data_IF_608743684462
#
_entry.id   IF_608743684462
#
_cell.length_a   1.000
_cell.length_b   1.000
_cell.length_c   1.000
_cell.angle_alpha   90.00
_cell.angle_beta   90.00
_cell.angle_gamma   90.00
#
_symmetry.space_group_name_H-M   'P 1'
#
loop_
_entity.id
_entity.type
_entity.pdbx_description
1 polymer ?
#
# COMPACT_ATOMS: atom_id res chain seq x y z
N UNK A 1 47.80 22.08 2.48
CA UNK A 1 48.25 21.08 1.60
C UNK A 1 47.28 19.56 2.05
N UNK A 2 46.95 18.62 1.79
CA UNK A 2 46.59 18.32 0.42
C UNK A 2 45.33 17.48 0.72
N UNK A 3 44.05 17.33 0.13
CA UNK A 3 42.93 16.69 0.31
C UNK A 3 43.21 15.92 -1.27
N UNK A 4 43.56 14.90 -1.17
CA UNK A 4 43.23 13.73 -2.60
C UNK A 4 41.90 13.28 -2.20
N UNK A 5 41.19 13.80 -3.40
CA UNK A 5 40.00 13.42 -3.99
C UNK A 5 40.27 12.36 -4.64
N UNK A 6 39.69 11.29 -4.60
CA UNK A 6 39.82 10.04 -5.25
C UNK A 6 38.32 10.09 -5.86
N UNK A 7 37.92 10.44 -7.00
CA UNK A 7 37.16 10.36 -7.81
C UNK A 7 36.95 8.88 -8.47
N UNK A 8 35.28 8.31 -8.22
CA UNK A 8 35.10 7.00 -8.13
C UNK A 8 34.20 7.47 -9.77
N UNK A 9 34.38 7.32 -10.93
CA UNK A 9 33.75 7.18 -11.97
C UNK A 9 32.85 5.57 -12.22
N UNK A 10 31.29 6.00 -12.02
CA UNK A 10 30.85 5.06 -12.27
C UNK A 10 29.98 4.99 -13.82
N UNK A 11 30.26 3.98 -14.13
CA UNK A 11 29.63 3.93 -15.83
C UNK A 11 28.26 2.62 -15.50
N UNK A 12 27.47 3.87 -16.16
CA UNK A 12 26.06 2.57 -16.22
C UNK A 12 26.25 2.35 -17.13
N UNK A 13 25.69 0.65 -17.46
CA UNK A 13 25.69 0.02 -18.62
C UNK A 13 23.67 -0.34 -18.66
N UNK A 14 23.55 0.99 -19.65
CA UNK A 14 22.42 0.99 -20.20
C UNK A 14 21.64 -0.93 -20.81
N UNK A 15 21.56 -1.36 -20.83
CA UNK A 15 20.68 -2.74 -20.99
C UNK A 15 19.08 -2.18 -21.34
N UNK A 16 19.05 -2.84 -22.61
CA UNK A 16 17.44 -2.36 -23.69
C UNK A 16 17.96 -4.34 -24.04
N UNK A 17 16.88 -5.00 -24.04
CA UNK A 17 16.40 -6.25 -24.73
C UNK A 17 14.96 -6.63 -25.24
N UNK A 18 14.58 -6.11 -26.18
CA UNK A 18 12.93 -6.04 -26.91
C UNK A 18 11.72 -7.23 -26.80
N UNK A 19 10.91 -7.08 -25.91
CA UNK A 19 9.81 -7.92 -25.90
C UNK A 19 9.54 -9.16 -27.53
N UNK A 20 8.98 -10.35 -26.84
CA UNK A 20 8.55 -11.38 -27.57
C UNK A 20 7.06 -11.25 -27.51
N UNK A 21 6.28 -11.00 -28.38
CA UNK A 21 4.59 -11.53 -28.19
C UNK A 21 4.40 -12.76 -29.38
N UNK A 22 4.33 -13.63 -28.93
CA UNK A 22 3.88 -15.25 -30.42
C UNK A 22 2.25 -14.94 -30.37
N UNK A 23 2.13 -14.22 -31.36
CA UNK A 23 0.84 -14.40 -32.12
C UNK A 23 0.21 -15.73 -32.58
N UNK A 24 -0.76 -16.51 -31.67
CA UNK A 24 -1.30 -17.51 -32.15
C UNK A 24 -2.54 -17.23 -33.81
N UNK A 25 -2.35 -18.24 -34.61
CA UNK A 25 -3.01 -17.53 -36.03
C UNK A 25 -3.98 -19.05 -35.61
N UNK A 26 -5.44 -19.20 -35.96
CA UNK A 26 -6.39 -20.33 -36.13
C UNK A 26 -7.40 -19.45 -37.35
N UNK A 27 -7.68 -20.07 -38.45
CA UNK A 27 -8.62 -19.53 -39.15
C UNK A 27 -9.92 -21.00 -39.11
N UNK A 28 -10.96 -20.81 -39.38
CA UNK A 28 -11.54 -21.73 -40.24
C UNK A 28 -13.30 -20.96 -40.03
N UNK A 29 -13.47 -20.70 -41.19
CA UNK A 29 -15.10 -20.26 -41.78
C UNK A 29 -16.08 -21.72 -41.37
N UNK A 30 -17.30 -21.38 -40.88
CA UNK A 30 -18.92 -22.09 -41.10
C UNK A 30 -19.47 -21.43 -41.49
N UNK A 31 -20.45 -21.63 -42.29
CA UNK A 31 -21.63 -20.60 -43.18
C UNK A 31 -22.74 -20.59 -42.10
N UNK A 32 -23.91 -19.95 -42.98
CA UNK A 32 -24.98 -19.38 -42.29
C UNK A 32 -25.77 -20.22 -43.94
N UNK A 33 -27.21 -20.24 -42.88
CA UNK A 33 -28.56 -20.65 -43.25
C UNK A 33 -28.95 -21.57 -41.96
N UNK A 34 -30.05 -21.22 -41.81
CA UNK A 34 -31.43 -21.22 -42.24
C UNK A 34 -32.56 -20.60 -40.86
N UNK A 35 -33.24 -19.89 -41.14
CA UNK A 35 -34.61 -19.48 -40.55
C UNK A 35 -35.29 -20.37 -39.77
N UNK A 36 -36.32 -19.93 -38.57
CA UNK A 36 -37.42 -20.26 -37.84
C UNK A 36 -37.82 -18.90 -36.87
N UNK A 37 -38.99 -17.96 -37.41
CA UNK A 37 -39.91 -16.90 -36.67
C UNK A 37 -40.62 -17.78 -35.45
N UNK A 38 -40.56 -17.06 -34.27
CA UNK A 38 -41.85 -16.92 -33.15
C UNK A 38 -41.80 -16.09 -32.11
N UNK A 39 -42.76 -14.89 -32.52
CA UNK A 39 -42.92 -13.76 -32.03
C UNK A 39 -44.02 -14.37 -30.57
N UNK A 40 -44.10 -14.27 -29.17
CA UNK A 40 -45.16 -13.87 -28.47
C UNK A 40 -44.65 -12.99 -27.09
N UNK A 41 -45.31 -11.80 -27.32
CA UNK A 41 -44.91 -11.17 -26.19
C UNK A 41 -46.25 -11.60 -25.03
N UNK A 42 -46.67 -10.90 -23.78
CA UNK A 42 -47.17 -10.79 -23.00
C UNK A 42 -46.67 -10.89 -21.25
N UNK A 43 -47.03 -9.75 -20.91
CA UNK A 43 -47.89 -9.47 -19.32
C UNK A 43 -47.58 -10.38 -18.37
N UNK A 44 -47.26 -10.11 -17.33
CA UNK A 44 -47.42 -9.69 -15.45
C UNK A 44 -48.98 -10.52 -14.60
N UNK A 45 -47.99 -10.84 -14.12
CA UNK A 45 -48.95 -11.47 -12.74
C UNK A 45 -48.28 -11.89 -11.77
N UNK A 46 -48.59 -10.91 -10.32
CA UNK A 46 -48.45 -10.49 -9.00
C UNK A 46 -48.84 -11.53 -7.86
N UNK A 47 -48.65 -12.71 -7.39
CA UNK A 47 -48.84 -12.90 -6.02
C UNK A 47 -48.75 -14.20 -5.92
N UNK A 48 -47.78 -14.61 -5.41
CA UNK A 48 -47.58 -15.59 -4.15
C UNK A 48 -46.71 -14.98 -3.18
N UNK A 49 -47.16 -15.08 -1.74
CA UNK A 49 -46.20 -14.44 -0.49
C UNK A 49 -45.93 -16.23 0.04
N UNK A 50 -45.25 -16.73 0.54
CA UNK A 50 -45.02 -17.62 0.65
C UNK A 50 -43.36 -18.06 0.93
N UNK A 51 -42.76 -17.42 2.15
CA UNK A 51 -41.25 -17.74 3.25
C UNK A 51 -40.35 -18.67 2.62
N UNK A 52 -39.21 -18.59 1.82
CA UNK A 52 -37.86 -19.51 1.99
C UNK A 52 -37.07 -18.07 2.11
N UNK A 53 -36.19 -18.15 3.33
CA UNK A 53 -35.56 -17.02 3.22
C UNK A 53 -34.37 -17.55 2.79
N UNK A 54 -33.48 -16.81 2.03
CA UNK A 54 -32.16 -16.90 1.43
C UNK A 54 -31.10 -16.80 2.70
N UNK A 55 -30.43 -18.19 2.76
CA UNK A 55 -29.26 -18.24 3.96
C UNK A 55 -28.49 -16.93 3.79
N UNK A 56 -28.21 -15.99 4.46
CA UNK A 56 -27.12 -15.03 4.05
C UNK A 56 -25.87 -15.27 4.22
N UNK A 57 -25.22 -16.10 3.16
CA UNK A 57 -23.80 -16.18 3.28
C UNK A 57 -22.90 -14.78 3.29
N UNK A 58 -22.37 -14.27 4.39
CA UNK A 58 -22.40 -12.76 4.58
C UNK A 58 -20.36 -12.72 3.94
N UNK A 59 -20.44 -12.85 2.58
CA UNK A 59 -19.03 -12.51 2.18
C UNK A 59 -19.26 -10.51 2.42
N UNK A 60 -18.36 -10.47 3.72
CA UNK A 60 -18.26 -9.66 4.40
C UNK A 60 -17.23 -8.48 3.50
N UNK A 61 -18.02 -7.40 2.74
CA UNK A 61 -17.09 -6.85 1.40
C UNK A 61 -16.23 -5.94 2.64
N UNK A 62 -14.83 -6.63 2.42
CA UNK A 62 -13.90 -5.02 2.82
C UNK A 62 -13.60 -4.03 2.27
N UNK A 63 -14.21 -2.92 3.56
CA UNK A 63 -14.28 -1.56 3.00
C UNK A 63 -12.74 -0.99 2.55
N UNK A 64 -13.45 -0.18 1.32
CA UNK A 64 -11.69 0.59 0.90
C UNK A 64 -10.53 0.58 1.69
N UNK A 65 -11.17 1.89 2.47
CA UNK A 65 -10.65 2.02 4.04
C UNK A 65 -9.71 0.87 3.74
N UNK A 66 -10.02 -0.40 4.23
CA UNK A 66 -9.59 -1.40 5.17
C UNK A 66 -8.28 -2.26 3.87
N UNK A 67 -9.14 -1.91 2.66
CA UNK A 67 -7.90 -2.17 1.65
C UNK A 67 -6.69 -1.18 1.31
N UNK A 68 -7.17 -0.49 1.47
CA UNK A 68 -5.68 0.81 1.47
C UNK A 68 -4.93 0.51 2.35
N UNK A 69 -5.47 0.42 3.99
CA UNK A 69 -4.48 0.07 5.03
C UNK A 69 -3.76 -1.18 5.05
N UNK A 70 -4.55 -2.59 4.34
CA UNK A 70 -4.33 -3.78 3.85
C UNK A 70 -2.73 -3.28 3.12
N UNK A 71 -2.91 -2.22 1.85
CA UNK A 71 -1.96 -2.35 0.88
C UNK A 71 -0.61 -1.59 1.35
N UNK A 72 -0.77 -0.31 2.38
CA UNK A 72 0.16 0.15 2.84
C UNK A 72 0.89 -0.82 3.97
N UNK A 73 0.38 -1.28 4.88
CA UNK A 73 1.01 -2.87 5.80
C UNK A 73 1.71 -3.95 4.82
N UNK A 74 1.34 -4.44 3.80
CA UNK A 74 1.85 -5.22 2.79
C UNK A 74 2.89 -4.70 2.12
N UNK A 75 3.02 -3.58 2.05
CA UNK A 75 3.82 -2.66 1.16
C UNK A 75 5.54 -2.16 2.25
N UNK A 76 5.17 -1.70 3.30
CA UNK A 76 6.11 -1.49 4.34
C UNK A 76 6.67 -2.82 4.86
N UNK A 77 5.93 -3.76 4.76
CA UNK A 77 6.66 -5.06 5.18
C UNK A 77 7.66 -5.57 4.33
N UNK A 78 7.44 -5.30 3.14
CA UNK A 78 8.56 -5.62 1.94
C UNK A 78 9.72 -4.52 1.94
N UNK A 79 9.79 -3.87 2.73
CA UNK A 79 11.13 -2.86 3.12
C UNK A 79 11.91 -3.22 4.59
N UNK A 80 11.38 -3.82 5.28
CA UNK A 80 12.15 -5.02 5.91
C UNK A 80 13.38 -5.33 5.63
N UNK A 81 14.98 -4.77 6.11
CA UNK A 81 16.24 -5.17 6.01
C UNK A 81 16.37 -4.02 5.10
N UNK A 82 15.76 -3.52 4.69
CA UNK A 82 16.86 -2.53 3.87
C UNK A 82 17.56 -0.98 4.77
N UNK A 83 18.97 -0.96 3.99
CA UNK A 83 19.48 0.04 4.83
C UNK A 83 19.28 1.15 5.40
N UNK A 84 19.24 1.83 6.71
CA UNK A 84 19.19 3.62 6.95
C UNK A 84 20.06 3.94 5.54
N UNK A 85 19.33 5.03 4.94
CA UNK A 85 19.84 6.08 4.53
C UNK A 85 19.87 7.89 4.50
N UNK A 86 20.40 8.48 5.28
CA UNK A 86 20.03 9.71 5.49
C UNK A 86 19.78 10.19 4.21
N UNK A 87 17.95 11.34 4.22
CA UNK A 87 17.64 11.61 2.88
C UNK A 87 16.96 10.71 2.05
N UNK A 88 17.40 9.40 2.05
CA UNK A 88 16.62 8.38 1.10
C UNK A 88 15.12 7.97 1.16
N UNK A 89 14.71 8.13 0.16
CA UNK A 89 13.17 7.95 0.37
C UNK A 89 12.74 6.50 -1.06
N UNK A 90 13.79 5.68 -1.14
CA UNK A 90 13.65 4.60 -1.60
C UNK A 90 14.11 4.20 -3.20
N UNK A 91 14.01 3.03 -3.67
CA UNK A 91 13.53 1.91 -2.97
C UNK A 91 14.83 1.15 -2.74
N UNK A 92 16.04 1.66 -2.76
CA UNK A 92 17.03 1.18 -2.25
C UNK A 92 17.67 1.15 -0.56
N UNK A 93 16.95 2.45 -0.24
CA UNK A 93 17.04 2.33 1.49
C UNK A 93 16.21 3.85 1.50
N UNK A 94 16.23 3.89 2.98
CA UNK A 94 15.16 4.49 3.68
C UNK A 94 15.86 5.72 4.80
N UNK A 95 15.13 6.54 4.87
CA UNK A 95 15.46 7.56 6.40
C UNK A 95 13.75 7.62 7.00
N UNK A 96 13.78 7.78 7.86
CA UNK A 96 12.42 7.57 8.83
C UNK A 96 10.92 8.09 7.86
N UNK A 97 10.92 9.30 7.40
CA UNK A 97 10.13 10.08 6.75
C UNK A 97 10.08 9.46 5.02
N UNK A 98 10.99 9.31 4.37
CA UNK A 98 10.90 8.40 3.50
C UNK A 98 10.84 7.41 3.29
N UNK A 99 10.93 6.28 3.75
CA UNK A 99 10.05 4.92 3.87
C UNK A 99 8.68 5.45 4.53
N UNK A 100 8.21 6.23 5.03
CA UNK A 100 6.66 6.44 4.84
C UNK A 100 6.03 7.57 4.15
N UNK A 101 6.72 8.12 3.43
CA UNK A 101 6.59 9.02 1.88
C UNK A 101 6.48 7.60 0.75
N UNK A 102 7.35 6.69 0.27
CA UNK A 102 7.18 5.89 -0.47
C UNK A 102 6.30 5.10 -0.02
N UNK A 103 6.10 4.24 1.00
CA UNK A 103 4.82 3.18 0.91
C UNK A 103 3.45 4.20 0.68
N UNK A 104 3.41 4.94 1.17
CA UNK A 104 2.11 5.76 1.06
C UNK A 104 1.62 6.44 -0.54
N UNK A 105 3.08 6.57 -1.45
CA UNK A 105 3.26 6.93 -2.11
C UNK A 105 2.67 5.46 -3.26
N UNK A 106 3.20 4.86 -3.12
CA UNK A 106 3.32 3.66 -3.95
C UNK A 106 1.87 2.53 -3.42
N UNK A 107 1.55 2.29 -2.36
CA UNK A 107 0.73 1.35 -2.04
C UNK A 107 -0.31 2.20 -2.15
N UNK A 108 -1.15 3.44 -2.27
CA UNK A 108 -2.50 3.93 -2.24
C UNK A 108 -2.19 5.43 -3.72
N UNK A 109 -1.47 5.61 -3.74
CA UNK A 109 -0.85 7.15 -4.70
C UNK A 109 -1.29 8.41 -3.54
N UNK A 110 -1.16 8.20 -2.20
CA UNK A 110 -1.11 9.26 -1.45
C UNK A 110 0.22 9.81 -0.88
N UNK A 111 -0.01 10.72 -1.51
CA UNK A 111 1.21 11.58 -1.20
C UNK A 111 1.69 12.59 -0.04
N UNK A 112 2.38 12.42 0.96
CA UNK A 112 3.36 12.88 1.96
C UNK A 112 4.23 13.68 1.93
N UNK A 113 4.07 14.99 2.88
CA UNK A 113 5.54 15.34 3.13
C UNK A 113 6.99 14.91 3.17
N UNK A 114 7.99 15.01 2.34
CA UNK A 114 9.05 14.51 2.66
C UNK A 114 9.47 14.37 3.84
N UNK A 115 9.27 15.28 4.79
CA UNK A 115 10.23 15.98 6.17
C UNK A 115 8.45 14.93 7.33
N UNK A 116 9.59 14.92 8.24
CA UNK A 116 8.42 14.21 9.44
C UNK A 116 7.51 15.57 9.63
N UNK A 117 8.41 17.03 10.25
CA UNK A 117 7.57 17.86 10.36
C UNK A 117 6.63 18.05 9.32
N UNK A 118 6.62 17.85 7.85
CA UNK A 118 5.44 17.95 7.49
C UNK A 118 4.40 17.05 7.69
N UNK A 119 4.86 15.89 7.90
CA UNK A 119 3.72 14.48 7.99
C UNK A 119 3.17 14.47 9.69
N UNK A 120 3.49 15.03 10.55
CA UNK A 120 2.95 15.09 11.78
C UNK A 120 1.48 16.51 11.91
N UNK A 121 1.14 17.33 10.78
CA UNK A 121 0.56 17.97 10.47
C UNK A 121 -0.79 17.68 9.91
N UNK A 122 -0.59 16.27 9.32
CA UNK A 122 -1.50 15.66 8.28
C UNK A 122 -2.57 14.75 9.14
N UNK A 123 -3.86 15.24 8.55
CA UNK A 123 -4.97 14.31 9.54
C UNK A 123 -5.34 14.26 10.17
N UNK A 124 -6.21 13.52 11.16
CA UNK A 124 -6.44 13.25 12.24
C UNK A 124 -5.61 12.96 13.19
N UNK A 125 -5.48 13.73 14.55
CA UNK A 125 -4.98 13.07 15.32
C UNK A 125 -5.97 11.94 16.50
N UNK A 126 -4.61 10.86 16.57
CA UNK A 126 -5.06 10.02 17.38
C UNK A 126 -4.52 9.12 18.66
N UNK A 127 -5.34 9.01 19.35
CA UNK A 127 -4.89 8.39 21.21
C UNK A 127 -4.02 7.39 20.78
N UNK A 128 -2.72 7.52 20.95
CA UNK A 128 -1.67 6.26 21.04
C UNK A 128 -1.89 5.01 22.28
N UNK A 129 -3.29 4.45 21.86
CA UNK A 129 -3.40 3.08 22.39
C UNK A 129 -3.84 1.87 21.11
N UNK A 130 -3.75 0.85 21.39
CA UNK A 130 -3.82 -0.64 20.20
C UNK A 130 -5.36 -0.56 20.32
N UNK A 131 -5.82 -0.27 21.12
CA UNK A 131 -7.58 0.27 20.61
C UNK A 131 -8.19 0.88 19.11
N UNK A 132 -7.43 2.05 19.70
CA UNK A 132 -7.53 3.47 18.36
C UNK A 132 -7.02 3.26 17.46
N UNK A 133 -5.56 3.11 17.79
CA UNK A 133 -4.48 2.69 16.52
C UNK A 133 -5.29 1.89 15.35
N UNK A 134 -4.78 1.99 13.57
CA UNK A 134 -5.21 1.40 13.22
C UNK A 134 -4.45 1.30 12.06
N UNK A 135 -4.11 0.16 11.22
CA UNK A 135 -3.61 -0.55 10.59
C UNK A 135 -2.87 0.32 9.69
N UNK A 136 -1.47 1.36 9.13
CA UNK A 136 -1.32 2.66 8.33
C UNK A 136 -0.98 3.54 9.01
N UNK A 137 -1.83 4.20 10.35
CA UNK A 137 -1.44 4.82 10.97
C UNK A 137 -0.05 5.28 11.26
N UNK A 138 0.09 6.89 11.49
CA UNK A 138 1.70 7.36 11.15
C UNK A 138 2.44 7.44 12.79
N UNK A 139 3.20 7.07 12.96
CA UNK A 139 3.47 6.91 14.54
C UNK A 139 4.68 7.96 14.76
N UNK A 140 4.45 9.01 15.30
CA UNK A 140 5.61 10.20 15.50
C UNK A 140 6.29 9.50 17.35
N UNK A 141 7.24 10.09 17.04
CA UNK A 141 8.49 10.26 18.40
C UNK A 141 8.82 11.76 18.39
N UNK A 142 8.45 12.97 18.94
CA UNK A 142 8.10 14.20 18.71
C UNK A 142 8.06 14.91 16.90
N UNK A 143 9.29 15.62 16.48
CA UNK A 143 9.38 15.84 15.15
C UNK A 143 10.16 15.05 14.37
N UNK A 144 10.76 14.40 15.03
CA UNK A 144 12.16 13.99 14.30
C UNK A 144 12.56 12.71 14.19
N UNK A 145 11.36 11.83 14.57
CA UNK A 145 11.24 10.38 13.86
C UNK A 145 9.66 9.97 13.43
N UNK A 146 9.27 9.36 12.81
CA UNK A 146 8.20 8.56 12.34
C UNK A 146 7.90 6.71 11.66
N UNK A 147 7.44 5.82 11.86
CA UNK A 147 7.04 4.84 11.99
C UNK A 147 5.65 4.66 10.81
N UNK A 148 5.18 2.97 10.41
CA UNK A 148 3.68 3.07 10.44
C UNK A 148 3.82 1.67 10.92
N UNK A 149 2.11 2.33 11.63
CA UNK A 149 1.68 1.44 12.58
C UNK A 149 1.45 -0.40 11.31
N UNK A 150 1.47 -1.56 11.96
CA UNK A 150 1.09 -2.49 11.24
C UNK A 150 0.43 -3.75 11.80
N UNK A 151 -0.31 -3.06 13.08
CA UNK A 151 -1.58 -3.73 13.59
C UNK A 151 -0.93 -4.57 15.20
N UNK A 152 -1.18 -4.93 15.68
CA UNK A 152 -1.47 -5.91 17.05
C UNK A 152 0.12 -5.69 18.06
N UNK A 153 -0.04 -4.10 17.98
CA UNK A 153 0.67 -3.33 18.72
C UNK A 153 2.52 -3.57 18.19
N UNK A 154 2.68 -3.43 16.97
CA UNK A 154 3.43 -3.49 16.23
C UNK A 154 3.84 -2.51 15.00
N UNK A 155 4.70 -1.95 14.58
CA UNK A 155 5.13 -1.14 13.57
C UNK A 155 6.52 -1.22 13.16
N UNK A 156 6.70 -1.04 11.59
CA UNK A 156 7.98 -0.67 10.96
C UNK A 156 7.90 1.23 10.65
N UNK A 157 9.72 0.61 10.79
CA UNK A 157 10.41 2.13 10.74
C UNK A 157 11.67 2.13 9.99
N UNK A 158 12.24 2.90 9.68
CA UNK A 158 13.68 3.34 9.45
C UNK A 158 14.53 4.01 10.55
N UNK A 159 15.27 3.21 11.65
CA UNK A 159 15.72 3.88 12.64
C UNK A 159 16.42 4.93 12.50
N UNK A 160 17.68 4.70 12.01
CA UNK A 160 18.99 5.57 11.90
C UNK A 160 20.12 5.06 11.25
N UNK A 161 21.29 5.94 11.14
CA UNK A 161 22.49 5.20 10.66
C UNK A 161 23.25 4.13 10.81
N UNK A 162 23.31 2.73 10.35
CA UNK A 162 24.22 1.64 10.53
C UNK A 162 23.37 0.67 11.05
N UNK A 163 21.79 0.85 10.86
CA UNK A 163 20.92 -0.26 10.93
C UNK A 163 20.20 -0.21 9.59
N UNK A 164 18.81 -1.31 9.64
CA UNK A 164 18.00 -1.44 8.92
C UNK A 164 16.94 -0.88 9.36
N UNK A 165 15.55 -1.17 8.13
CA UNK A 165 13.87 -0.87 8.29
C UNK A 165 13.84 -2.23 9.04
N UNK A 166 12.89 -1.81 10.28
CA UNK A 166 12.51 -3.09 10.93
C UNK A 166 11.28 -3.01 11.70
N UNK A 167 10.49 -3.90 11.85
CA UNK A 167 9.25 -3.88 12.93
C UNK A 167 9.90 -4.16 14.36
N UNK A 168 9.41 -3.52 15.40
CA UNK A 168 9.62 -3.15 16.79
C UNK A 168 7.86 -3.15 17.08
N UNK A 169 7.82 -3.25 18.27
CA UNK A 169 6.67 -3.13 19.84
C UNK A 169 6.61 -1.80 20.00
N UNK A 170 5.19 -1.36 20.01
CA UNK A 170 5.00 -0.30 20.88
C UNK A 170 5.05 -0.89 22.01
N UNK A 171 5.49 -1.51 22.71
CA UNK A 171 6.41 -1.68 24.03
C UNK A 171 7.61 -1.51 24.52
N UNK A 172 8.74 -1.92 23.34
CA UNK A 172 9.86 -1.49 23.27
C UNK A 172 10.71 0.10 22.84
N UNK A 173 9.59 0.47 22.24
CA UNK A 173 9.58 1.96 21.91
C UNK A 173 8.16 2.58 21.34
N UNK A 174 8.08 3.61 22.72
CA UNK A 174 6.45 4.16 22.61
C UNK A 174 5.88 5.27 21.93
N UNK A 175 5.42 5.67 21.30
CA UNK A 175 5.58 7.01 20.10
C UNK A 175 4.78 8.29 20.89
N UNK A 176 5.46 9.25 20.92
CA UNK A 176 4.46 10.73 21.73
C UNK A 176 3.14 11.03 21.13
N UNK A 177 2.96 10.37 19.77
CA UNK A 177 1.77 10.42 18.68
C UNK A 177 1.17 9.73 18.04
N UNK A 178 -0.13 10.02 17.13
CA UNK A 178 -0.45 9.11 16.19
C UNK A 178 -1.28 10.19 15.40
N UNK A 179 -1.11 9.65 13.78
CA UNK A 179 -1.59 10.32 12.99
C UNK A 179 -2.29 9.68 11.95
N UNK A 180 -3.47 9.58 12.11
CA UNK A 180 -4.13 8.83 10.46
C UNK A 180 -4.82 9.72 9.61
N UNK A 181 -3.94 9.10 8.68
CA UNK A 181 -4.22 9.62 6.81
C UNK A 181 -5.46 9.06 6.00
N UNK A 182 -5.29 7.32 6.95
CA UNK A 182 -6.73 6.74 5.29
C UNK A 182 -8.04 6.86 6.40
N UNK A 183 -8.70 7.49 5.96
CA UNK A 183 -10.35 7.80 6.32
C UNK A 183 -11.12 6.08 6.43
#
# INVERSE_FOLDING_TARGET
>A
MNYRRTLVKYTAALSVFFAGISAINVPSTVHADDVENTTVTTNNSISDLETTKPDSSSVKQESAATKKRNAVVKLVKKQIGKPYIYGAAGPSGFDCSGLTSYVYKNAINKILPRTTYGQITLGKTISVSTKKLKKGDLLFWGNYHVGIYVGNGKFVHAPAPGQNVKQQTLASFYPSSAKRVID
#
